data_IF_821551220688
#
_entry.id   IF_821551220688
#
_cell.length_a   1.000
_cell.length_b   1.000
_cell.length_c   1.000
_cell.angle_alpha   90.00
_cell.angle_beta   90.00
_cell.angle_gamma   90.00
#
_symmetry.space_group_name_H-M   'P 1'
#
loop_
_entity.id
_entity.type
_entity.pdbx_description
1 polymer ?
#
# COMPACT_ATOMS: atom_id res chain seq x y z
N UNK A 1 16.95 16.82 3.32
CA UNK A 1 16.08 16.05 2.50
C UNK A 1 15.74 16.65 1.31
N UNK A 2 15.57 18.21 0.93
CA UNK A 2 15.66 18.93 0.25
C UNK A 2 16.07 18.29 -1.34
N UNK A 3 16.93 17.33 -1.65
CA UNK A 3 17.41 16.93 -2.30
C UNK A 3 16.49 15.73 -3.22
N UNK A 4 16.08 14.85 -2.25
CA UNK A 4 14.93 13.48 -2.82
C UNK A 4 13.46 13.80 -1.89
N UNK A 5 13.01 14.93 -2.83
CA UNK A 5 11.59 15.06 -1.99
C UNK A 5 10.49 13.53 -2.05
N UNK A 6 11.02 12.90 -3.08
CA UNK A 6 10.21 11.27 -3.20
C UNK A 6 10.27 10.61 -2.14
N UNK A 7 11.75 10.45 -1.91
CA UNK A 7 12.11 9.73 -0.17
C UNK A 7 11.88 9.79 1.10
N UNK A 8 11.41 11.51 1.03
CA UNK A 8 10.76 12.41 2.39
C UNK A 8 9.71 11.99 2.18
N UNK A 9 8.83 11.77 1.10
CA UNK A 9 7.64 11.44 0.77
C UNK A 9 7.48 10.10 1.50
N UNK A 10 8.09 9.21 0.63
CA UNK A 10 7.78 7.67 1.45
C UNK A 10 8.03 7.58 2.52
N UNK A 11 8.85 8.01 3.12
CA UNK A 11 9.49 8.15 4.53
C UNK A 11 8.18 8.33 5.50
N UNK A 12 7.62 9.56 5.11
CA UNK A 12 6.50 10.16 5.96
C UNK A 12 5.25 9.46 5.72
N UNK A 13 4.65 8.81 4.52
CA UNK A 13 3.75 8.79 3.96
C UNK A 13 3.52 7.33 3.98
N UNK A 14 4.85 6.45 3.26
CA UNK A 14 4.56 5.08 2.80
C UNK A 14 3.86 3.94 3.90
N UNK A 15 3.86 4.18 5.24
CA UNK A 15 2.98 3.14 6.01
C UNK A 15 1.28 3.50 5.69
N UNK A 16 1.14 4.59 5.31
CA UNK A 16 -0.50 5.29 5.86
C UNK A 16 -0.55 4.82 3.99
N UNK A 17 0.09 4.85 2.77
CA UNK A 17 -0.33 4.48 1.38
C UNK A 17 -0.11 2.94 1.32
N UNK A 18 0.48 2.64 2.19
CA UNK A 18 0.10 1.08 1.87
C UNK A 18 -0.94 0.54 2.68
N UNK A 19 -1.56 1.08 3.68
CA UNK A 19 -2.53 0.72 4.29
C UNK A 19 -3.69 1.36 3.11
N UNK A 20 -3.82 2.49 2.49
CA UNK A 20 -4.66 2.97 1.35
C UNK A 20 -4.71 2.03 0.04
N UNK A 21 -3.93 1.87 0.04
CA UNK A 21 -3.11 0.62 -1.40
C UNK A 21 -3.79 -0.73 -1.45
N UNK A 22 -3.85 -0.94 -0.21
CA UNK A 22 -3.87 -2.14 0.61
C UNK A 22 -5.59 -2.60 0.48
N UNK A 23 -6.89 -1.78 1.22
CA UNK A 23 -7.91 -1.58 1.35
C UNK A 23 -8.34 -1.26 -0.24
N UNK A 24 -7.83 -0.63 -0.44
CA UNK A 24 -8.27 -0.11 -2.24
C UNK A 24 -8.92 -1.30 -2.81
N UNK A 25 -8.06 -2.47 -3.07
CA UNK A 25 -8.96 -3.86 -3.76
C UNK A 25 -9.94 -4.54 -3.01
N UNK A 26 -10.14 -4.92 -1.26
CA UNK A 26 -11.10 -5.06 -0.90
C UNK A 26 -12.03 -4.37 -1.24
N UNK A 27 -12.66 -3.21 -1.24
CA UNK A 27 -13.42 -1.51 -1.17
C UNK A 27 -14.12 -1.84 -2.61
N UNK A 28 -12.69 -1.95 -4.04
CA UNK A 28 -13.39 -2.40 -4.93
C UNK A 28 -14.22 -3.68 -5.32
N UNK A 29 -14.07 -4.58 -4.62
CA UNK A 29 -14.37 -6.01 -4.32
C UNK A 29 -15.61 -6.32 -3.89
N UNK A 30 -15.81 -5.82 -2.90
CA UNK A 30 -17.31 -5.64 -2.14
C UNK A 30 -18.19 -4.19 -2.94
N UNK A 31 -17.62 -3.17 -3.63
CA UNK A 31 -18.81 -2.25 -4.64
C UNK A 31 -18.84 -3.11 -5.99
N UNK A 32 -18.06 -3.84 -6.08
CA UNK A 32 -18.40 -5.23 -7.35
C UNK A 32 -19.18 -6.20 -7.08
N UNK A 33 -19.47 -6.54 -5.76
CA UNK A 33 -20.38 -7.66 -5.57
C UNK A 33 -21.02 -7.57 -5.43
N UNK A 34 -21.21 -5.92 -4.71
CA UNK A 34 -22.75 -5.15 -4.68
C UNK A 34 -23.45 -4.68 -5.30
N UNK A 35 -22.51 -3.89 -6.59
CA UNK A 35 -23.20 -2.73 -7.42
C UNK A 35 -23.29 -3.62 -8.57
N UNK A 36 -22.35 -4.57 -9.00
CA UNK A 36 -22.19 -5.45 -10.51
C UNK A 36 -22.66 -6.59 -10.55
N UNK A 37 -23.13 -6.86 -9.29
CA UNK A 37 -23.46 -8.62 -8.73
C UNK A 37 -22.16 -9.68 -8.83
N UNK A 38 -21.04 -9.18 -9.14
CA UNK A 38 -20.17 -9.98 -8.97
C UNK A 38 -20.00 -11.24 -7.90
N UNK A 39 -19.80 -12.28 -8.55
CA UNK A 39 -19.47 -13.65 -7.76
C UNK A 39 -18.67 -13.87 -6.78
N UNK A 40 -19.37 -13.84 -5.81
CA UNK A 40 -17.82 -13.39 -4.28
C UNK A 40 -17.22 -13.79 -3.90
N UNK A 41 -16.76 -14.70 -5.26
CA UNK A 41 -14.83 -15.46 -5.01
C UNK A 41 -14.39 -14.25 -5.62
N UNK A 42 -14.69 -12.84 -6.30
CA UNK A 42 -13.71 -11.90 -6.35
C UNK A 42 -13.49 -10.90 -5.51
N UNK A 43 -14.95 -10.96 -3.93
CA UNK A 43 -13.88 -10.86 -3.34
C UNK A 43 -13.37 -11.10 -2.21
N UNK A 44 -12.97 -12.69 -2.35
CA UNK A 44 -12.05 -13.37 -1.76
C UNK A 44 -10.51 -13.02 -2.48
N UNK A 45 -10.75 -12.62 -3.44
CA UNK A 45 -9.86 -12.33 -4.20
C UNK A 45 -8.65 -11.91 -4.04
N UNK A 46 -9.96 -10.34 -4.16
CA UNK A 46 -9.83 -8.86 -3.84
C UNK A 46 -8.80 -8.85 -2.10
N UNK A 47 -9.39 -9.47 -1.36
CA UNK A 47 -9.17 -9.44 0.60
C UNK A 47 -7.70 -9.94 0.24
N UNK A 48 -7.02 -10.95 -0.61
CA UNK A 48 -5.87 -11.70 -0.59
C UNK A 48 -5.09 -11.06 -1.35
N UNK A 49 -5.46 -10.61 -2.09
CA UNK A 49 -4.69 -9.79 -3.27
C UNK A 49 -4.14 -8.22 -2.19
N UNK A 50 -5.29 -7.59 -1.74
CA UNK A 50 -5.22 -6.57 -1.05
C UNK A 50 -4.24 -6.47 0.45
N UNK A 51 -4.14 -7.63 1.07
CA UNK A 51 -2.92 -7.92 2.01
C UNK A 51 -1.73 -8.29 1.21
N UNK A 52 -1.73 -8.87 0.39
CA UNK A 52 -0.50 -8.76 -0.46
C UNK A 52 0.28 -7.85 -0.69
N UNK A 53 -0.58 -7.00 -1.48
CA UNK A 53 -0.36 -5.41 -1.80
C UNK A 53 -0.09 -5.00 -0.84
N UNK A 54 -0.99 -4.55 0.43
CA UNK A 54 -0.15 -4.21 1.25
C UNK A 54 0.75 -4.65 2.31
N UNK A 55 1.40 -5.78 2.42
CA UNK A 55 2.30 -5.87 2.43
C UNK A 55 3.80 -5.60 1.51
N UNK A 56 3.50 -5.74 0.02
CA UNK A 56 4.62 -5.46 -0.67
C UNK A 56 4.89 -4.19 -0.57
N UNK A 57 3.82 -2.79 -0.13
CA UNK A 57 4.27 -1.45 -0.10
C UNK A 57 4.59 -1.13 1.53
N UNK A 58 4.22 -1.50 2.45
CA UNK A 58 4.85 -1.36 3.79
C UNK A 58 6.07 -2.29 4.01
N UNK A 59 6.89 -3.24 2.89
CA UNK A 59 8.19 -3.45 3.42
C UNK A 59 8.79 -2.48 2.52
N UNK A 60 8.44 -2.34 1.09
CA UNK A 60 9.01 -0.95 0.68
C UNK A 60 9.29 0.05 1.28
N UNK A 61 8.30 0.82 1.64
CA UNK A 61 8.51 1.90 2.66
C UNK A 61 9.73 1.99 3.76
N UNK A 62 9.66 0.41 4.48
CA UNK A 62 10.24 0.07 5.39
C UNK A 62 11.94 0.28 4.78
N UNK A 63 12.02 -0.81 4.19
CA UNK A 63 13.11 -0.09 3.25
C UNK A 63 13.54 1.40 2.76
N UNK A 64 12.75 1.70 2.31
CA UNK A 64 13.08 3.34 2.12
C UNK A 64 13.42 3.78 3.25
N UNK A 65 13.21 3.90 4.67
CA UNK A 65 12.80 4.24 5.65
C UNK A 65 14.57 3.37 6.08
N UNK A 66 14.93 2.50 5.76
CA UNK A 66 15.97 2.06 6.20
C UNK A 66 17.60 3.13 5.79
N UNK A 67 17.22 2.43 3.99
CA UNK A 67 18.25 3.26 3.31
C UNK A 67 18.28 4.68 3.28
N UNK A 68 17.05 5.53 4.00
CA UNK A 68 17.56 6.75 4.06
C UNK A 68 18.21 7.41 5.17
N UNK A 69 17.62 6.33 6.38
CA UNK A 69 18.89 6.73 7.83
C UNK A 69 20.04 6.01 7.16
N UNK A 70 20.56 5.11 6.15
CA UNK A 70 21.85 4.71 5.93
C UNK A 70 22.65 5.92 5.40
N UNK A 71 21.77 6.57 4.03
CA UNK A 71 22.29 6.89 3.35
C UNK A 71 22.39 8.83 3.72
N UNK A 72 21.42 9.24 4.24
CA UNK A 72 20.91 10.60 4.96
C UNK A 72 21.27 10.55 6.17
N UNK A 73 22.34 10.32 7.07
CA UNK A 73 21.88 10.14 8.63
C UNK A 73 21.57 11.84 9.18
N UNK A 74 20.71 12.28 9.70
CA UNK A 74 20.35 13.04 10.16
C UNK A 74 21.60 14.09 10.90
#
# INVERSE_FOLDING_TARGET
>A
MEQYPAVRFMVQHGAKLAILAGLALPILGLVGVFVAAWHWIWLAAAVVAGIALWFVFKTFAELTHIIADMLLPQ
#
